data_IF_833995125189
#
_entry.id   IF_833995125189
#
_cell.length_a   1.000
_cell.length_b   1.000
_cell.length_c   1.000
_cell.angle_alpha   90.00
_cell.angle_beta   90.00
_cell.angle_gamma   90.00
#
_symmetry.space_group_name_H-M   'P 1'
#
loop_
_entity.id
_entity.type
_entity.pdbx_description
1 polymer ?
#
# COMPACT_ATOMS: atom_id res chain seq x y z
N UNK A 1 -42.25 -108.01 48.48
CA UNK A 1 -43.13 -107.25 47.33
C UNK A 1 -42.16 -106.10 46.92
N UNK A 2 -41.43 -106.01 46.38
CA UNK A 2 -41.02 -104.26 46.39
C UNK A 2 -40.97 -103.48 44.76
N UNK A 3 -42.03 -102.81 44.21
CA UNK A 3 -42.25 -102.77 43.09
C UNK A 3 -41.72 -101.39 43.19
N UNK A 4 -40.82 -100.81 42.37
CA UNK A 4 -40.61 -99.62 41.34
C UNK A 4 -41.40 -98.35 42.11
N UNK A 5 -40.50 -97.51 42.39
CA UNK A 5 -41.23 -95.83 42.34
C UNK A 5 -40.09 -95.51 41.43
N UNK A 6 -39.56 -96.15 40.65
CA UNK A 6 -38.47 -95.09 39.90
C UNK A 6 -38.99 -94.66 38.42
N UNK A 7 -40.39 -95.29 37.91
CA UNK A 7 -40.57 -94.67 36.44
C UNK A 7 -41.04 -93.34 36.46
N UNK A 8 -41.81 -92.71 37.82
CA UNK A 8 -42.13 -91.66 37.43
C UNK A 8 -41.25 -90.22 37.45
N UNK A 9 -39.93 -90.29 37.62
CA UNK A 9 -39.37 -89.43 37.74
C UNK A 9 -38.70 -88.97 36.28
N UNK A 10 -37.96 -90.33 35.76
CA UNK A 10 -37.66 -90.28 33.80
C UNK A 10 -38.52 -89.25 33.35
N UNK A 11 -40.13 -89.38 33.21
CA UNK A 11 -40.53 -88.51 32.65
C UNK A 11 -40.80 -87.28 32.44
N UNK A 12 -40.54 -86.66 33.94
CA UNK A 12 -40.48 -85.18 34.39
C UNK A 12 -40.01 -84.73 33.51
N UNK A 13 -38.38 -85.30 34.11
CA UNK A 13 -36.94 -84.63 33.09
C UNK A 13 -36.85 -84.53 32.03
N UNK A 14 -37.86 -85.45 31.14
CA UNK A 14 -38.09 -85.66 29.39
C UNK A 14 -38.82 -84.12 29.15
N UNK A 15 -39.54 -83.84 30.00
CA UNK A 15 -40.24 -82.58 29.43
C UNK A 15 -39.58 -81.59 29.25
N UNK A 16 -38.90 -81.29 31.09
CA UNK A 16 -37.93 -80.46 31.08
C UNK A 16 -36.90 -80.11 29.67
N UNK A 17 -35.99 -81.31 29.83
CA UNK A 17 -34.68 -81.24 28.97
C UNK A 17 -35.72 -80.85 27.27
N UNK A 18 -36.93 -80.95 26.79
CA UNK A 18 -37.74 -80.86 25.76
C UNK A 18 -37.92 -79.09 25.62
N UNK A 19 -38.31 -78.82 27.00
CA UNK A 19 -38.44 -77.32 26.59
C UNK A 19 -36.96 -76.74 27.05
N UNK A 20 -36.20 -76.90 27.31
CA UNK A 20 -34.79 -76.20 27.22
C UNK A 20 -34.14 -76.41 25.99
N UNK A 21 -34.58 -77.02 24.99
CA UNK A 21 -33.79 -77.64 23.55
C UNK A 21 -34.85 -76.43 22.63
N UNK A 22 -36.13 -76.47 22.92
CA UNK A 22 -36.80 -74.92 22.48
C UNK A 22 -36.19 -73.62 22.59
N UNK A 23 -35.93 -73.83 23.60
CA UNK A 23 -35.51 -72.38 23.98
C UNK A 23 -34.21 -72.05 23.49
N UNK A 24 -33.09 -73.47 23.10
CA UNK A 24 -32.05 -73.05 22.50
C UNK A 24 -32.16 -72.99 21.53
N UNK A 25 -32.98 -73.27 20.56
CA UNK A 25 -33.07 -73.15 19.39
C UNK A 25 -33.50 -71.68 18.55
N UNK A 26 -34.49 -71.31 19.96
CA UNK A 26 -35.01 -69.77 19.79
C UNK A 26 -34.06 -69.06 20.26
N UNK A 27 -33.09 -69.19 20.88
CA UNK A 27 -31.99 -67.96 21.30
C UNK A 27 -30.76 -68.89 20.00
N UNK A 28 -30.86 -69.61 19.51
CA UNK A 28 -29.82 -70.09 18.27
C UNK A 28 -30.26 -68.75 17.56
N UNK A 29 -31.66 -68.85 17.13
CA UNK A 29 -32.07 -68.22 15.68
C UNK A 29 -32.46 -66.67 15.96
N UNK A 30 -32.50 -66.07 17.31
CA UNK A 30 -32.33 -64.90 17.76
C UNK A 30 -30.72 -64.40 17.47
N UNK A 31 -30.02 -64.97 17.93
CA UNK A 31 -28.55 -64.97 17.99
C UNK A 31 -27.97 -64.84 16.10
N UNK A 32 -28.19 -65.42 15.47
CA UNK A 32 -28.14 -65.55 13.98
C UNK A 32 -28.92 -64.08 13.16
N UNK A 33 -29.67 -63.83 13.42
CA UNK A 33 -30.22 -62.43 13.18
C UNK A 33 -29.62 -61.48 14.44
N UNK A 34 -29.75 -61.30 15.15
CA UNK A 34 -28.60 -59.84 15.94
C UNK A 34 -27.75 -60.27 14.97
N UNK A 35 -26.38 -61.07 14.59
CA UNK A 35 -25.17 -61.47 13.93
C UNK A 35 -25.73 -60.52 12.75
N UNK A 36 -27.23 -61.03 11.80
CA UNK A 36 -27.30 -60.12 10.72
C UNK A 36 -27.36 -58.63 10.43
N UNK A 37 -28.18 -58.26 11.77
CA UNK A 37 -28.46 -56.66 11.55
C UNK A 37 -26.69 -56.18 12.33
N UNK A 38 -25.98 -56.35 13.29
CA UNK A 38 -25.01 -56.23 13.49
C UNK A 38 -24.13 -55.82 12.55
N UNK A 39 -24.26 -57.15 11.14
CA UNK A 39 -23.42 -57.20 10.03
C UNK A 39 -23.93 -55.85 8.87
N UNK A 40 -25.35 -55.61 9.35
CA UNK A 40 -25.42 -54.27 8.28
C UNK A 40 -25.44 -53.14 9.03
N UNK A 41 -25.62 -53.19 10.33
CA UNK A 41 -25.39 -51.82 10.66
C UNK A 41 -23.56 -51.07 11.13
N UNK A 42 -22.65 -52.45 11.05
CA UNK A 42 -20.98 -52.33 10.91
C UNK A 42 -20.96 -51.41 9.25
N UNK A 43 -21.51 -52.57 8.30
CA UNK A 43 -21.17 -51.47 6.64
C UNK A 43 -21.96 -50.16 6.57
N UNK A 44 -23.01 -50.04 7.28
CA UNK A 44 -23.50 -48.51 7.19
C UNK A 44 -22.89 -47.43 7.79
N UNK A 45 -22.33 -48.27 8.97
CA UNK A 45 -21.80 -47.16 9.84
C UNK A 45 -20.39 -46.89 8.79
N UNK A 46 -19.48 -47.74 8.71
CA UNK A 46 -18.69 -47.63 7.76
C UNK A 46 -18.58 -46.76 6.28
N UNK A 47 -19.80 -47.07 5.99
CA UNK A 47 -20.13 -45.51 4.43
C UNK A 47 -20.52 -44.10 4.85
N UNK A 48 -21.16 -44.50 6.15
CA UNK A 48 -21.20 -42.79 6.88
C UNK A 48 -20.15 -41.89 7.15
N UNK A 49 -19.16 -43.04 7.28
CA UNK A 49 -18.10 -42.15 7.96
C UNK A 49 -17.09 -41.66 6.77
N UNK A 50 -17.27 -42.56 5.95
CA UNK A 50 -16.68 -42.65 4.41
C UNK A 50 -17.37 -40.65 3.83
N UNK A 51 -19.03 -40.95 3.70
CA UNK A 51 -18.89 -39.76 2.98
C UNK A 51 -18.92 -38.39 3.85
N UNK A 52 -19.13 -38.47 5.38
CA UNK A 52 -18.95 -37.94 6.10
C UNK A 52 -16.82 -36.77 6.23
N UNK A 53 -16.45 -37.81 5.78
CA UNK A 53 -14.66 -37.35 5.33
C UNK A 53 -14.76 -36.62 3.92
N UNK A 54 -15.34 -37.20 3.53
CA UNK A 54 -15.45 -36.94 1.90
C UNK A 54 -16.23 -35.32 1.59
N UNK A 55 -17.19 -35.38 1.84
CA UNK A 55 -17.51 -33.66 2.43
C UNK A 55 -17.12 -32.77 3.00
N UNK A 56 -16.29 -33.36 4.56
CA UNK A 56 -15.89 -32.33 5.34
C UNK A 56 -14.63 -31.77 4.52
N UNK A 57 -14.15 -32.49 3.67
CA UNK A 57 -12.71 -32.36 3.46
C UNK A 57 -12.66 -31.31 2.13
N UNK A 58 -13.73 -31.70 1.05
CA UNK A 58 -13.91 -30.82 0.10
C UNK A 58 -14.07 -29.78 0.60
N UNK A 59 -15.02 -29.20 1.11
CA UNK A 59 -15.61 -28.01 1.58
C UNK A 59 -14.92 -27.11 2.30
N UNK A 60 -13.78 -28.00 2.95
CA UNK A 60 -12.59 -26.97 3.62
C UNK A 60 -11.52 -26.77 2.72
N UNK A 61 -11.18 -27.38 1.55
CA UNK A 61 -10.01 -27.29 0.80
C UNK A 61 -10.43 -26.53 -0.37
N UNK A 62 -12.09 -26.06 -0.60
CA UNK A 62 -12.25 -25.00 -1.71
C UNK A 62 -12.25 -23.78 -0.86
N UNK A 63 -12.68 -24.01 0.29
CA UNK A 63 -12.56 -22.56 1.18
C UNK A 63 -10.90 -22.29 1.83
N UNK A 64 -9.97 -22.55 1.55
CA UNK A 64 -8.79 -22.62 1.64
C UNK A 64 -8.18 -22.11 0.69
N UNK A 65 -8.51 -22.44 -0.69
CA UNK A 65 -8.11 -22.42 -1.76
C UNK A 65 -8.84 -20.92 -2.26
N UNK A 66 -10.26 -20.98 -2.16
CA UNK A 66 -10.78 -19.28 -2.22
C UNK A 66 -10.08 -17.95 -1.43
N UNK A 67 -9.59 -18.47 -0.45
CA UNK A 67 -8.93 -17.63 1.14
C UNK A 67 -7.69 -17.15 0.62
N UNK A 68 -6.86 -18.38 -0.10
CA UNK A 68 -5.23 -17.80 -0.49
C UNK A 68 -5.45 -17.20 -1.35
N UNK A 69 -6.35 -17.52 -2.48
CA UNK A 69 -6.11 -16.29 -3.53
C UNK A 69 -6.45 -15.05 -3.00
N UNK A 70 -7.51 -14.91 -2.58
CA UNK A 70 -8.04 -13.43 -2.02
C UNK A 70 -6.64 -13.06 -1.57
N UNK A 71 -5.88 -13.66 -0.43
CA UNK A 71 -5.00 -13.37 0.50
C UNK A 71 -3.89 -12.72 -0.75
N UNK A 72 -3.74 -13.63 -1.59
CA UNK A 72 -2.70 -13.07 -3.06
C UNK A 72 -2.87 -11.86 -3.76
N UNK A 73 -4.35 -11.52 -3.87
CA UNK A 73 -4.62 -10.41 -4.31
C UNK A 73 -4.32 -9.05 -3.47
N UNK A 74 -4.85 -9.10 -2.40
CA UNK A 74 -4.69 -8.12 -1.26
C UNK A 74 -3.72 -7.91 -0.80
N UNK A 75 -2.24 -8.60 -0.97
CA UNK A 75 -0.80 -8.47 -0.55
C UNK A 75 -0.70 -7.84 -1.59
N UNK A 76 -1.17 -7.87 -2.89
CA UNK A 76 -0.13 -7.11 -4.07
C UNK A 76 -1.20 -5.83 -4.43
N UNK A 77 -2.53 -5.85 -3.76
CA UNK A 77 -3.13 -4.33 -3.82
C UNK A 77 -2.64 -3.18 -2.56
N UNK A 78 -2.29 -4.01 -1.59
CA UNK A 78 -1.50 -3.05 -0.63
C UNK A 78 0.00 -2.76 -1.06
N UNK A 79 0.55 -3.64 -1.52
CA UNK A 79 2.50 -3.48 -2.15
C UNK A 79 2.10 -1.98 -3.11
N UNK A 80 0.59 -2.02 -4.13
CA UNK A 80 0.76 -1.52 -4.86
C UNK A 80 -0.03 0.08 -4.49
N UNK A 81 -0.69 0.34 -3.41
CA UNK A 81 -0.60 1.09 -2.64
C UNK A 81 0.05 2.03 -1.83
N UNK A 82 1.11 1.07 -0.90
CA UNK A 82 2.38 1.66 -0.27
C UNK A 82 3.42 2.45 -1.01
N UNK A 83 3.40 2.27 -2.28
CA UNK A 83 4.27 2.97 -3.22
C UNK A 83 3.52 4.32 -3.60
N UNK A 84 2.27 5.31 -3.76
CA UNK A 84 1.80 5.96 -4.00
C UNK A 84 1.63 6.73 -2.35
N UNK A 85 1.51 5.84 -1.52
CA UNK A 85 1.08 6.68 -0.43
C UNK A 85 2.48 6.90 0.05
N UNK A 86 3.97 6.56 0.04
CA UNK A 86 4.77 7.00 0.69
C UNK A 86 4.86 7.79 -0.13
N UNK A 87 5.09 8.22 -1.39
CA UNK A 87 5.38 9.22 -2.22
C UNK A 87 4.65 10.67 -1.76
N UNK A 88 3.70 10.63 -1.19
CA UNK A 88 1.96 11.27 -1.10
C UNK A 88 2.51 11.51 0.27
N UNK A 89 2.57 10.87 1.27
CA UNK A 89 3.52 11.33 2.62
C UNK A 89 4.28 12.02 2.71
N UNK A 90 5.61 11.60 1.70
CA UNK A 90 7.35 12.57 1.67
C UNK A 90 6.09 14.16 1.17
N UNK A 91 5.82 13.97 0.03
CA UNK A 91 5.21 15.39 -0.64
C UNK A 91 4.40 15.97 0.58
N UNK A 92 3.08 15.35 1.37
CA UNK A 92 2.63 15.98 2.47
C UNK A 92 3.88 16.65 3.55
N UNK A 93 4.87 16.31 3.72
CA UNK A 93 5.60 16.66 4.81
C UNK A 93 6.43 17.87 3.76
N UNK A 94 6.41 17.78 2.82
CA UNK A 94 7.29 19.21 1.85
C UNK A 94 6.75 20.33 1.88
N UNK A 95 5.27 20.00 1.60
CA UNK A 95 4.19 20.94 1.51
C UNK A 95 4.03 21.50 2.88
N UNK A 96 3.88 20.71 4.34
CA UNK A 96 4.02 21.29 5.49
C UNK A 96 5.26 22.06 6.10
N UNK A 97 6.22 21.54 5.84
CA UNK A 97 7.88 22.71 5.67
C UNK A 97 7.25 24.00 5.24
N UNK A 98 7.35 23.96 3.36
CA UNK A 98 6.86 25.32 3.00
C UNK A 98 6.06 26.02 3.66
N UNK A 99 4.60 25.51 3.96
CA UNK A 99 3.51 26.19 4.43
C UNK A 99 3.55 27.00 6.06
N UNK A 100 4.51 26.36 6.64
CA UNK A 100 4.89 26.37 7.91
C UNK A 100 6.08 27.22 7.76
N UNK A 101 7.07 27.61 6.53
CA UNK A 101 7.38 28.56 6.36
C UNK A 101 6.81 30.09 5.97
N UNK A 102 5.59 29.61 4.97
CA UNK A 102 5.39 30.49 4.68
C UNK A 102 4.04 31.42 5.35
N UNK A 103 3.44 30.55 6.44
CA UNK A 103 2.98 31.33 7.74
C UNK A 103 4.22 32.27 8.14
N UNK A 104 5.01 32.29 7.82
CA UNK A 104 5.73 33.72 8.35
C UNK A 104 5.49 35.26 7.28
N UNK A 105 4.71 35.41 7.54
CA UNK A 105 4.18 36.81 6.52
C UNK A 105 4.88 37.74 6.99
N UNK A 106 5.93 38.09 6.81
CA UNK A 106 6.90 39.16 7.41
C UNK A 106 6.84 40.48 7.04
N UNK A 107 5.76 40.57 5.88
CA UNK A 107 5.29 42.03 5.31
C UNK A 107 3.70 41.82 5.08
N UNK A 108 2.81 42.29 5.87
CA UNK A 108 1.14 42.27 5.27
C UNK A 108 1.19 43.69 5.80
N UNK A 109 2.18 44.76 5.49
CA UNK A 109 2.18 46.47 4.79
C UNK A 109 1.19 46.55 4.07
N UNK A 110 -0.21 46.28 3.81
CA UNK A 110 -0.55 46.51 2.47
C UNK A 110 -2.28 45.38 2.49
N UNK A 111 -3.50 45.63 2.46
CA UNK A 111 -4.87 44.95 2.40
C UNK A 111 -5.06 44.64 3.96
N UNK A 112 -5.13 45.98 5.27
CA UNK A 112 -6.07 45.76 5.92
C UNK A 112 -5.94 45.07 6.99
N UNK A 113 -4.54 44.35 7.51
CA UNK A 113 -4.32 43.97 8.67
C UNK A 113 -3.25 44.51 9.50
N UNK A 114 -3.73 44.73 10.61
CA UNK A 114 -3.05 45.14 11.84
C UNK A 114 -1.84 44.12 12.03
N UNK A 115 -0.57 45.18 12.17
CA UNK A 115 0.54 44.97 12.92
C UNK A 115 0.93 43.72 14.08
N UNK A 116 0.80 42.42 13.67
CA UNK A 116 0.70 41.34 14.13
C UNK A 116 2.05 41.44 14.99
N UNK A 117 2.34 42.21 16.59
CA UNK A 117 3.91 42.65 16.84
C UNK A 117 4.53 40.47 17.06
N UNK A 118 5.70 40.99 16.16
CA UNK A 118 6.64 39.86 16.81
C UNK A 118 6.45 38.59 16.52
N UNK A 119 6.07 37.55 16.10
CA UNK A 119 6.30 36.48 16.42
C UNK A 119 7.82 36.07 15.81
N UNK A 120 8.56 35.49 17.25
CA UNK A 120 9.85 35.05 17.13
C UNK A 120 9.74 33.82 17.22
N UNK A 121 8.88 33.28 16.36
CA UNK A 121 9.19 31.84 15.89
C UNK A 121 9.07 31.26 14.94
N UNK A 122 9.57 31.87 13.58
CA UNK A 122 10.74 32.14 12.36
C UNK A 122 11.95 32.08 12.20
N UNK A 123 12.54 33.45 13.29
CA UNK A 123 13.92 33.77 13.41
C UNK A 123 15.12 32.19 14.11
N UNK A 124 14.55 31.90 14.51
CA UNK A 124 14.84 29.87 14.26
C UNK A 124 14.56 29.24 13.27
N UNK A 125 14.27 29.40 11.99
CA UNK A 125 14.67 28.92 11.41
C UNK A 125 15.36 29.39 9.77
N UNK A 126 15.53 30.96 10.06
CA UNK A 126 15.94 31.37 9.37
C UNK A 126 17.48 31.16 9.91
N UNK A 127 18.02 30.96 10.82
CA UNK A 127 19.19 31.30 11.72
C UNK A 127 19.69 29.61 11.50
N UNK A 128 18.53 28.70 11.01
CA UNK A 128 19.54 27.33 10.40
C UNK A 128 19.79 27.27 9.14
N UNK A 129 19.56 28.48 8.71
CA UNK A 129 19.90 28.13 7.07
C UNK A 129 21.17 28.83 6.56
N UNK A 130 22.07 29.90 7.08
CA UNK A 130 22.70 30.63 7.60
C UNK A 130 23.86 29.81 7.71
N UNK A 131 23.48 28.99 8.81
CA UNK A 131 24.30 27.42 9.25
C UNK A 131 24.70 26.47 8.89
N UNK A 132 23.58 26.57 7.70
CA UNK A 132 23.92 25.44 6.86
C UNK A 132 24.97 25.49 5.84
N UNK A 133 26.31 25.46 5.89
CA UNK A 133 27.48 25.32 5.20
C UNK A 133 27.03 25.42 3.67
N UNK A 134 26.70 26.99 2.95
CA UNK A 134 27.12 27.02 1.91
C UNK A 134 27.91 26.20 1.39
N UNK A 135 27.24 24.95 0.69
CA UNK A 135 28.12 23.72 0.82
C UNK A 135 29.43 24.06 -0.25
N UNK A 136 30.53 23.84 0.03
CA UNK A 136 32.07 23.97 -0.43
C UNK A 136 31.76 23.63 -1.43
N UNK A 137 31.04 22.24 -2.23
CA UNK A 137 30.74 21.92 -3.64
C UNK A 137 29.98 22.79 -4.68
N UNK A 138 29.72 24.05 -4.18
CA UNK A 138 28.70 24.50 -5.52
C UNK A 138 29.79 25.55 -6.08
N UNK A 139 29.96 25.24 -7.51
CA UNK A 139 31.15 26.04 -7.93
C UNK A 139 30.19 26.94 -9.37
N UNK A 140 30.68 28.14 -9.12
CA UNK A 140 29.90 29.57 -10.23
C UNK A 140 30.35 29.16 -11.51
N UNK A 141 29.29 29.07 -12.21
CA UNK A 141 29.65 28.96 -13.54
C UNK A 141 29.86 29.88 -14.42
N UNK A 142 29.81 31.23 -14.26
CA UNK A 142 30.63 32.69 -14.78
C UNK A 142 32.07 32.19 -14.13
N UNK A 143 32.49 31.84 -12.74
CA UNK A 143 33.37 31.71 -12.11
C UNK A 143 34.54 31.25 -12.66
N UNK A 144 34.15 30.10 -12.43
CA UNK A 144 34.82 28.59 -11.98
C UNK A 144 35.39 28.60 -10.79
N UNK A 145 34.76 29.36 -9.71
CA UNK A 145 35.21 29.51 -8.56
C UNK A 145 34.75 28.73 -7.42
N UNK A 146 34.60 28.40 -6.30
CA UNK A 146 33.49 27.49 -5.56
C UNK A 146 33.09 28.75 -4.32
N UNK A 147 32.03 28.06 -3.56
CA UNK A 147 31.60 28.75 -2.69
C UNK A 147 30.63 30.59 -2.99
N UNK A 148 29.75 30.18 -4.05
CA UNK A 148 29.07 31.23 -4.39
C UNK A 148 28.22 30.39 -5.53
N UNK A 149 27.25 31.05 -5.88
CA UNK A 149 26.70 31.06 -7.27
C UNK A 149 26.81 32.19 -8.19
N UNK A 150 26.30 31.82 -9.93
CA UNK A 150 26.34 33.06 -10.43
C UNK A 150 25.95 34.70 -10.26
N UNK A 151 24.14 34.37 -9.25
CA UNK A 151 24.08 35.52 -9.19
C UNK A 151 25.12 36.04 -7.80
N UNK A 152 25.46 35.75 -7.15
CA UNK A 152 26.44 36.29 -6.22
C UNK A 152 28.28 36.62 -6.35
N UNK A 153 27.92 36.56 -8.13
CA UNK A 153 29.69 36.17 -7.90
C UNK A 153 30.24 37.91 -8.63
N UNK A 154 31.03 38.08 -7.34
CA UNK A 154 31.56 39.49 -7.36
C UNK A 154 31.80 39.86 -9.44
N UNK A 155 32.57 39.05 -9.71
CA UNK A 155 33.71 38.93 -11.24
C UNK A 155 32.50 39.42 -11.92
N UNK A 156 30.97 38.88 -12.04
CA UNK A 156 30.20 39.19 -13.06
C UNK A 156 29.46 40.15 -12.52
N UNK A 157 28.96 40.95 -11.65
CA UNK A 157 28.89 41.89 -10.75
C UNK A 157 30.00 43.31 -11.90
N UNK A 158 30.91 42.58 -11.39
CA UNK A 158 31.74 44.36 -11.81
C UNK A 158 31.98 44.00 -13.69
N UNK A 159 31.71 43.00 -14.15
CA UNK A 159 31.86 43.15 -15.97
C UNK A 159 30.49 43.65 -16.36
N UNK A 160 29.24 43.41 -15.38
CA UNK A 160 28.42 44.27 -16.03
C UNK A 160 28.10 45.48 -15.78
N UNK A 161 28.58 46.04 -14.47
CA UNK A 161 29.46 47.82 -13.62
C UNK A 161 30.47 48.34 -14.73
N UNK A 162 31.01 47.67 -15.41
CA UNK A 162 31.76 48.48 -16.76
C UNK A 162 30.96 48.42 -17.82
N UNK A 163 30.27 47.10 -18.00
CA UNK A 163 29.71 47.30 -19.56
C UNK A 163 28.75 48.77 -19.15
N UNK A 164 27.74 48.52 -18.13
CA UNK A 164 26.82 49.88 -17.76
C UNK A 164 27.82 51.14 -18.37
N UNK A 165 29.08 51.06 -17.77
CA UNK A 165 29.46 52.57 -17.65
C UNK A 165 29.76 52.91 -19.03
N UNK A 166 30.50 51.94 -19.92
CA UNK A 166 30.94 51.76 -21.45
C UNK A 166 29.42 52.06 -22.22
N UNK A 167 28.44 51.93 -22.12
CA UNK A 167 27.21 52.15 -22.26
C UNK A 167 26.64 53.69 -22.00
N UNK A 168 26.40 53.99 -21.00
CA UNK A 168 26.69 55.24 -20.11
C UNK A 168 27.72 56.49 -21.19
N UNK A 169 28.43 56.10 -20.91
CA UNK A 169 29.42 56.71 -21.99
C UNK A 169 29.78 56.92 -23.65
N UNK A 170 28.48 56.09 -24.22
CA UNK A 170 28.45 55.91 -25.26
C UNK A 170 29.35 55.40 -26.22
N UNK A 171 30.76 54.65 -25.61
CA UNK A 171 31.81 53.64 -25.73
C UNK A 171 31.31 52.80 -26.76
N UNK A 172 30.45 52.15 -26.03
CA UNK A 172 29.26 50.89 -26.61
C UNK A 172 28.25 51.33 -26.88
N UNK A 173 27.92 50.94 -28.46
CA UNK A 173 26.86 51.11 -28.83
C UNK A 173 26.16 49.77 -28.94
N UNK A 174 24.66 49.39 -28.67
CA UNK A 174 23.98 48.38 -28.77
C UNK A 174 23.19 48.50 -29.91
N UNK A 175 23.11 47.40 -30.20
CA UNK A 175 22.08 47.51 -31.85
C UNK A 175 20.57 47.32 -30.90
N UNK A 176 19.82 48.42 -30.74
CA UNK A 176 18.71 48.22 -30.38
C UNK A 176 17.47 48.11 -31.65
N UNK A 177 16.47 47.17 -31.13
CA UNK A 177 15.23 47.28 -32.25
C UNK A 177 14.10 47.25 -31.95
N UNK A 178 13.38 48.23 -32.40
CA UNK A 178 12.24 48.90 -32.05
C UNK A 178 11.00 47.73 -32.46
N UNK A 179 9.89 47.72 -31.00
CA UNK A 179 9.29 46.43 -30.93
C UNK A 179 8.07 47.07 -30.48
N UNK A 180 6.59 46.70 -30.82
CA UNK A 180 5.19 46.84 -30.19
C UNK A 180 5.48 46.61 -28.69
N UNK A 181 4.52 47.76 -27.60
CA UNK A 181 4.98 47.66 -26.38
C UNK A 181 3.26 46.10 -26.38
N UNK A 182 4.21 45.40 -25.39
CA UNK A 182 3.18 44.03 -24.96
C UNK A 182 4.15 43.01 -25.87
N UNK A 183 4.80 42.65 -26.73
CA UNK A 183 5.37 41.45 -27.52
C UNK A 183 6.70 41.35 -26.87
N UNK A 184 6.35 40.13 -26.72
CA UNK A 184 8.14 39.24 -25.89
C UNK A 184 9.43 38.84 -27.25
N UNK A 185 9.95 39.49 -27.24
CA UNK A 185 10.89 38.77 -28.47
C UNK A 185 11.61 37.32 -27.81
N UNK A 186 11.19 36.23 -28.51
CA UNK A 186 11.40 34.99 -28.28
C UNK A 186 12.05 34.43 -29.73
N UNK A 187 13.60 34.02 -29.55
CA UNK A 187 13.93 33.59 -31.03
C UNK A 187 13.97 34.39 -31.92
N UNK A 188 15.04 35.93 -32.45
CA UNK A 188 15.05 36.36 -33.25
C UNK A 188 15.80 35.48 -34.14
N UNK A 189 15.55 35.76 -35.62
CA UNK A 189 15.93 34.75 -36.63
C UNK A 189 17.48 35.83 -37.15
N UNK A 190 18.20 35.43 -36.77
CA UNK A 190 19.85 35.63 -36.80
C UNK A 190 19.94 37.18 -36.94
N UNK A 191 21.19 37.73 -36.74
CA UNK A 191 21.90 38.89 -36.68
C UNK A 191 21.52 39.98 -37.75
N UNK A 192 20.08 39.52 -39.06
CA UNK A 192 19.99 40.31 -40.11
C UNK A 192 18.77 40.07 -40.35
N UNK A 193 18.42 39.65 -39.57
CA UNK A 193 16.31 39.20 -40.26
C UNK A 193 15.80 40.68 -39.05
N UNK A 194 15.20 41.61 -39.87
CA UNK A 194 14.52 42.29 -38.94
C UNK A 194 12.80 42.10 -39.24
N UNK A 195 11.79 41.88 -38.32
CA UNK A 195 10.84 41.24 -38.08
C UNK A 195 9.53 42.48 -38.11
N UNK A 196 8.96 42.52 -39.02
CA UNK A 196 8.13 43.59 -39.53
C UNK A 196 7.04 43.18 -39.09
N UNK A 197 5.56 43.31 -38.67
CA UNK A 197 4.50 43.00 -38.74
C UNK A 197 3.42 42.85 -40.10
N UNK A 198 3.35 41.50 -40.55
CA UNK A 198 1.94 41.58 -41.43
C UNK A 198 0.66 42.31 -41.20
N UNK A 199 0.33 43.30 -42.04
CA UNK A 199 -0.79 43.69 -41.96
C UNK A 199 -2.18 42.70 -42.51
N UNK A 200 -3.33 42.52 -41.16
CA UNK A 200 -4.25 41.81 -41.58
C UNK A 200 -4.94 42.68 -42.88
N UNK A 201 -5.15 41.94 -43.96
CA UNK A 201 -6.35 42.40 -44.64
C UNK A 201 -7.36 41.99 -44.48
#
# INVERSE_FOLDING_TARGET
MAINDSDKDEDEDENEVSELLELLEKFSFENSSLKKTVKALTKENASLKNELECSSNKTLEDKTISLEKENEILKVEIDALKKPFSKFSNSSEKLDKLLGLQRCVFNKAGLGYDEMNNVKHCQKYLEKKDKQKISSNMTCNYCNRHGHTIHTCYRKKNDMHKRNLLLKNKLLKLRTIWVPKGTFVTNPPGPKATWVPKAST
#
